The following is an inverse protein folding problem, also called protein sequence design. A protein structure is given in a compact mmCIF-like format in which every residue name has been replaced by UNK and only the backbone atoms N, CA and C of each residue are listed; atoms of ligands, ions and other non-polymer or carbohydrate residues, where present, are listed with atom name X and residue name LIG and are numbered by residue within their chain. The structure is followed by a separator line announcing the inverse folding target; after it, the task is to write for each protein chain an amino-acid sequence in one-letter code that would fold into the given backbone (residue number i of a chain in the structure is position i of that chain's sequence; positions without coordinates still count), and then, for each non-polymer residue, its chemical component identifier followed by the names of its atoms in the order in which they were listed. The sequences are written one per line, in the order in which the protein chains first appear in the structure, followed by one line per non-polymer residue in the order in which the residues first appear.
data_IF_153678884768
#
_entry.id   IF_153678884768
#
_cell.length_a   1.000
_cell.length_b   1.000
_cell.length_c   1.000
_cell.angle_alpha   90.00
_cell.angle_beta   90.00
_cell.angle_gamma   90.00
#
_symmetry.space_group_name_H-M   'P 1'
#
loop_
_entity.id
_entity.type
_entity.pdbx_description
1 polymer ?
#
# COMPACT_ATOMS: atom_id res chain seq x y z
N UNK A 1 12.80 30.11 4.85
CA UNK A 1 12.20 28.80 5.47
C UNK A 1 10.85 28.69 4.77
N UNK A 2 11.44 27.15 3.93
CA UNK A 2 10.64 26.45 3.36
C UNK A 2 9.40 25.99 4.45
N UNK A 3 8.38 25.84 4.16
CA UNK A 3 6.96 24.97 4.48
C UNK A 3 6.99 24.15 3.63
N UNK A 4 7.37 22.91 4.51
CA UNK A 4 7.56 21.40 4.10
C UNK A 4 6.22 21.20 3.37
N UNK A 5 6.12 21.23 1.90
CA UNK A 5 5.18 20.36 1.14
C UNK A 5 4.87 19.18 1.79
N UNK A 6 3.33 19.40 2.51
CA UNK A 6 3.43 17.83 3.46
C UNK A 6 2.95 17.60 2.04
N UNK A 7 4.21 15.85 1.79
CA UNK A 7 3.26 15.48 1.09
C UNK A 7 1.97 14.16 1.55
N UNK A 8 1.38 14.63 -0.02
CA UNK A 8 -0.19 14.32 0.17
C UNK A 8 0.07 12.86 0.04
N UNK A 9 -0.58 11.84 0.89
CA UNK A 9 -0.30 10.86 0.93
C UNK A 9 -1.86 9.91 0.76
N UNK A 10 -1.90 8.56 0.48
CA UNK A 10 -2.88 8.49 -0.17
C UNK A 10 -3.20 6.41 0.17
N UNK A 11 -3.99 6.85 1.57
CA UNK A 11 -4.09 5.45 2.08
C UNK A 11 -5.19 4.41 1.34
N UNK A 12 -4.59 3.19 0.55
CA UNK A 12 -5.44 2.31 -0.37
C UNK A 12 -5.73 1.45 0.37
N UNK A 13 -7.24 0.83 0.92
CA UNK A 13 -7.61 0.14 1.42
C UNK A 13 -7.75 -1.57 -0.02
N UNK A 14 -7.29 -2.65 1.01
CA UNK A 14 -7.42 -3.67 -0.25
C UNK A 14 -8.09 -5.05 -0.08
N UNK A 15 -8.96 -4.96 -1.14
CA UNK A 15 -9.67 -6.51 -0.62
C UNK A 15 -8.96 -7.92 -1.59
N UNK A 16 -8.92 -8.94 -0.73
CA UNK A 16 -7.84 -10.05 -1.75
C UNK A 16 -6.65 -9.78 -1.51
N UNK A 17 -6.51 -9.02 -0.33
CA UNK A 17 -4.71 -8.68 -0.30
C UNK A 17 -4.20 -10.10 -0.04
N UNK A 18 -3.12 -10.06 -0.49
CA UNK A 18 -2.05 -10.76 -0.04
C UNK A 18 -0.19 -10.19 0.14
N UNK A 19 0.19 -11.02 1.36
CA UNK A 19 1.72 -10.53 1.70
C UNK A 19 2.37 -11.53 1.14
N UNK A 20 3.49 -11.08 0.17
CA UNK A 20 4.36 -11.88 -0.40
C UNK A 20 5.94 -11.71 -0.35
N UNK A 21 6.90 -12.44 -0.05
CA UNK A 21 7.88 -12.60 -0.24
C UNK A 21 8.67 -13.25 -1.07
N UNK A 22 8.34 -12.18 -2.06
CA UNK A 22 8.95 -12.17 -3.37
C UNK A 22 9.59 -11.20 -3.55
N UNK A 23 10.84 -10.79 -4.56
CA UNK A 23 10.65 -9.45 -5.04
C UNK A 23 10.00 -8.42 -5.82
N UNK A 24 10.04 -7.27 -5.25
CA UNK A 24 9.55 -6.52 -6.12
C UNK A 24 9.41 -6.38 -7.44
N UNK A 25 8.01 -6.10 -8.37
CA UNK A 25 8.05 -6.05 -9.48
C UNK A 25 8.05 -4.64 -10.21
N UNK A 26 8.62 -3.84 -11.29
CA UNK A 26 8.25 -3.11 -11.51
C UNK A 26 7.16 -1.81 -11.38
N UNK A 27 6.01 -2.85 -11.37
CA UNK A 27 4.88 -1.71 -11.74
C UNK A 27 4.21 -1.99 -10.04
N UNK A 28 5.06 -2.15 -9.02
CA UNK A 28 4.74 -1.96 -7.79
C UNK A 28 4.80 -0.61 -7.73
N UNK A 29 3.70 0.16 -6.32
CA UNK A 29 4.34 1.33 -5.99
C UNK A 29 5.01 0.98 -4.51
N UNK A 30 5.51 2.33 -4.01
CA UNK A 30 5.93 2.36 -3.04
C UNK A 30 4.64 2.29 -2.45
N UNK A 31 5.08 1.40 -0.83
CA UNK A 31 4.12 1.11 0.40
C UNK A 31 5.22 2.01 1.69
N UNK A 32 4.91 3.32 1.81
CA UNK A 32 5.21 3.95 3.60
C UNK A 32 4.98 3.34 4.30
N UNK A 33 3.69 2.90 4.31
CA UNK A 33 3.36 1.93 5.64
C UNK A 33 1.83 1.00 5.19
N UNK A 34 1.99 -0.12 6.38
CA UNK A 34 1.09 -0.92 5.95
C UNK A 34 0.71 -1.64 7.12
N UNK A 35 -0.59 -1.60 7.24
CA UNK A 35 -1.58 -2.22 7.97
C UNK A 35 -2.24 -3.68 7.73
N UNK A 36 -2.26 -4.58 8.96
CA UNK A 36 -2.73 -5.97 8.63
C UNK A 36 -3.54 -5.88 9.98
N UNK A 37 -4.46 -6.32 9.78
CA UNK A 37 -5.88 -6.24 10.75
C UNK A 37 -6.38 -7.88 10.72
N UNK A 38 -6.50 -8.96 11.20
CA UNK A 38 -6.57 -10.63 11.12
C UNK A 38 -7.68 -11.02 11.81
N UNK A 39 -8.41 -9.93 12.38
CA UNK A 39 -9.83 -10.26 13.00
C UNK A 39 -10.67 -10.87 12.15
N UNK A 40 -11.82 -11.19 12.62
CA UNK A 40 -12.94 -11.43 11.94
C UNK A 40 -13.25 -11.14 11.05
N UNK A 41 -13.37 -9.65 10.75
CA UNK A 41 -13.00 -8.86 9.06
C UNK A 41 -12.17 -8.17 9.30
N UNK A 42 -11.28 -8.74 8.45
CA UNK A 42 -10.19 -8.61 8.22
C UNK A 42 -10.18 -7.28 7.23
N UNK A 43 -8.68 -6.48 7.56
CA UNK A 43 -8.42 -5.21 6.97
C UNK A 43 -7.11 -4.91 6.62
N UNK A 44 -7.10 -4.95 5.06
CA UNK A 44 -5.40 -4.28 4.96
C UNK A 44 -5.31 -3.18 4.18
N UNK A 45 -4.31 -2.22 4.59
CA UNK A 45 -4.12 -0.93 4.04
C UNK A 45 -2.58 -0.72 3.72
N UNK A 46 -2.58 0.27 2.66
CA UNK A 46 -1.19 0.71 2.53
C UNK A 46 -0.96 2.18 2.65
N UNK A 47 -0.60 3.15 2.81
CA UNK A 47 -0.24 4.58 2.56
C UNK A 47 0.76 4.41 1.44
N UNK A 48 0.75 5.64 0.67
CA UNK A 48 1.02 5.54 -0.27
C UNK A 48 1.70 6.67 -0.67
N UNK A 49 2.97 7.75 -1.05
CA UNK A 49 3.01 8.85 -1.93
C UNK A 49 2.25 8.86 -3.19
N UNK A 50 2.90 7.53 -3.79
CA UNK A 50 2.73 7.67 -5.38
C UNK A 50 1.12 8.05 -5.90
N UNK A 51 1.22 9.17 -6.08
CA UNK A 51 -0.25 9.94 -6.87
C UNK A 51 -0.83 8.89 -7.55
N UNK A 52 -0.57 7.98 -8.30
CA UNK A 52 -0.33 6.90 -9.47
C UNK A 52 -1.14 5.40 -8.84
N UNK A 53 -1.97 5.73 -7.95
CA UNK A 53 -2.86 4.55 -7.19
C UNK A 53 -3.82 4.09 -8.69
N UNK A 54 -3.94 2.68 -8.76
CA UNK A 54 -4.91 2.36 -9.84
C UNK A 54 -6.55 2.40 -9.06
N UNK A 55 -7.34 2.67 -9.86
CA UNK A 55 -8.59 3.21 -9.87
C UNK A 55 -9.60 1.85 -9.09
N UNK A 56 -10.60 2.41 -7.90
CA UNK A 56 -11.44 1.40 -7.57
C UNK A 56 -11.66 0.38 -7.99
N UNK A 57 -11.51 -0.93 -7.52
CA UNK A 57 -11.77 -2.32 -8.39
C UNK A 57 -11.14 -2.77 -9.53
N UNK A 58 -9.58 -1.88 -9.57
CA UNK A 58 -8.60 -2.41 -10.05
C UNK A 58 -7.16 -3.08 -8.92
N UNK A 59 -6.58 -3.86 -9.44
CA UNK A 59 -5.58 -5.01 -9.22
C UNK A 59 -4.27 -3.83 -9.05
N UNK A 60 -3.73 -4.13 -7.74
CA UNK A 60 -2.41 -2.94 -7.42
C UNK A 60 -1.46 -4.06 -6.90
N UNK A 61 -0.35 -3.74 -6.59
CA UNK A 61 0.95 -3.87 -6.53
C UNK A 61 1.66 -3.04 -5.69
N UNK A 62 2.12 -3.27 -4.50
CA UNK A 62 2.48 -2.62 -3.53
C UNK A 62 4.39 -2.97 -3.11
N UNK A 63 5.10 -2.72 -3.09
CA UNK A 63 6.72 -2.42 -2.58
C UNK A 63 6.96 -2.20 -1.35
N UNK A 64 7.74 -2.62 -0.20
CA UNK A 64 7.52 -1.87 1.01
C UNK A 64 8.85 -0.82 0.45
N UNK A 65 8.49 0.31 1.00
CA UNK A 65 9.36 1.31 0.40
C UNK A 65 11.03 1.50 1.55
N UNK A 66 11.01 0.63 2.45
CA UNK A 66 11.99 0.32 3.36
C UNK A 66 11.84 -1.01 3.58
N UNK A 67 12.87 -1.80 3.92
CA UNK A 67 13.23 -3.30 4.65
C UNK A 67 13.00 -3.36 6.41
N UNK A 68 11.80 -3.98 6.70
CA UNK A 68 11.29 -4.24 7.60
C UNK A 68 11.47 -5.60 8.56
N UNK A 69 12.43 -6.49 7.99
CA UNK A 69 12.11 -7.90 8.73
C UNK A 69 10.65 -8.17 9.12
N UNK A 70 9.90 -8.46 8.62
CA UNK A 70 8.56 -8.89 8.67
C UNK A 70 7.92 -10.12 7.96
N UNK A 71 9.15 -10.79 6.74
CA UNK A 71 8.19 -11.55 6.52
C UNK A 71 7.66 -11.67 5.05
N UNK A 72 7.74 -10.56 4.77
CA UNK A 72 7.22 -10.22 3.44
C UNK A 72 7.69 -8.51 2.72
N UNK A 73 7.75 -8.46 1.42
CA UNK A 73 8.53 -7.22 0.84
C UNK A 73 7.24 -6.22 0.15
N UNK A 74 6.10 -7.54 -0.44
CA UNK A 74 5.36 -7.32 -1.35
C UNK A 74 3.87 -7.29 -0.77
N UNK A 75 2.99 -6.26 -1.35
CA UNK A 75 1.51 -6.25 -1.10
C UNK A 75 1.11 -6.53 -2.41
N UNK A 76 -0.18 -7.23 -2.56
CA UNK A 76 -0.84 -7.60 -3.63
C UNK A 76 -2.61 -7.10 -3.67
N UNK A 77 -3.24 -6.64 -3.85
CA UNK A 77 -4.61 -7.00 -4.16
C UNK A 77 -5.41 -5.98 -4.65
N UNK A 78 -6.98 -5.93 -4.64
CA UNK A 78 -7.90 -4.92 -5.42
C UNK A 78 -8.29 -4.22 -4.86
N UNK A 79 -8.17 -2.52 -5.16
CA UNK A 79 -8.22 -0.88 -4.54
C UNK A 79 -9.30 -1.14 -4.21
N UNK A 80 -10.18 -1.27 -2.87
CA UNK A 80 -11.53 -1.60 -2.12
C UNK A 80 -11.89 -0.03 -1.99
N UNK A 81 -10.70 1.20 -1.61
CA UNK A 81 -11.51 2.48 -1.15
C UNK A 81 -9.96 3.28 -1.36
N UNK A 82 -10.22 4.60 -1.66
CA UNK A 82 -8.49 5.16 -1.60
C UNK A 82 -9.41 6.70 -0.63
N UNK A 83 -8.22 7.18 0.17
CA UNK A 83 -8.85 8.26 1.11
C UNK A 83 -7.12 9.17 0.96
N UNK A 84 -7.55 10.22 0.51
CA UNK A 84 -6.39 11.25 0.57
C UNK A 84 -6.46 11.76 2.33
N UNK A 85 -5.14 12.28 1.94
CA UNK A 85 -4.84 12.67 3.48
C UNK A 85 -3.94 14.18 3.16
#
# INVERSE_FOLDING_TARGET
MTRAEAIMTIRVYLAAARLIDESPVSSDLPAERVFVNASDVPEVWVETESPSVPEVGKAAGFALSRSLDVGFVRITGTVERRVTK
#
